data_IF_791661973360
#
_entry.id   IF_791661973360
#
_cell.length_a   1.000
_cell.length_b   1.000
_cell.length_c   1.000
_cell.angle_alpha   90.00
_cell.angle_beta   90.00
_cell.angle_gamma   90.00
#
_symmetry.space_group_name_H-M   'P 1'
#
loop_
_entity.id
_entity.type
_entity.pdbx_description
1 polymer ?
#
# COMPACT_ATOMS: atom_id res chain seq x y z
N UNK A 1 31.71 1.02 23.81
CA UNK A 1 31.70 2.53 22.97
C UNK A 1 30.27 2.01 22.25
N UNK A 2 29.49 2.68 23.21
CA UNK A 2 27.95 2.63 22.86
C UNK A 2 27.69 3.40 21.36
N UNK A 3 27.27 2.91 20.51
CA UNK A 3 26.75 4.03 19.30
C UNK A 3 25.41 4.31 19.76
N UNK A 4 25.56 5.78 19.48
CA UNK A 4 24.49 6.59 19.34
C UNK A 4 23.38 6.22 18.76
N UNK A 5 22.57 5.52 18.84
CA UNK A 5 21.57 5.69 17.35
C UNK A 5 20.56 6.68 17.13
N UNK A 6 20.92 7.54 16.51
CA UNK A 6 20.22 8.79 16.03
C UNK A 6 18.90 8.46 16.01
N UNK A 7 18.33 8.93 16.33
CA UNK A 7 16.74 8.60 16.18
C UNK A 7 16.26 8.58 14.32
N UNK A 8 15.33 8.24 13.77
CA UNK A 8 14.45 8.23 12.64
C UNK A 8 14.33 9.78 12.01
N UNK A 9 14.49 10.71 12.71
CA UNK A 9 13.53 11.65 12.71
C UNK A 9 14.96 12.84 12.80
N UNK A 10 16.11 12.12 13.64
CA UNK A 10 17.45 13.40 13.22
C UNK A 10 18.26 12.93 11.83
N UNK A 11 17.91 11.44 11.40
CA UNK A 11 18.64 11.41 10.57
C UNK A 11 17.58 11.95 8.95
N UNK A 12 16.34 12.07 8.89
CA UNK A 12 15.37 12.65 7.73
C UNK A 12 15.20 14.06 8.14
N UNK A 13 15.19 14.45 9.43
CA UNK A 13 15.39 16.44 9.29
C UNK A 13 16.07 17.07 8.03
N UNK A 14 15.36 17.33 7.57
CA UNK A 14 16.25 18.88 6.50
C UNK A 14 17.12 19.83 7.00
N UNK A 15 18.11 19.88 6.79
CA UNK A 15 18.96 21.04 7.14
C UNK A 15 18.41 22.55 6.61
N UNK A 16 19.11 23.77 7.75
CA UNK A 16 17.91 24.79 7.78
C UNK A 16 18.13 25.48 6.12
N UNK A 17 19.44 25.08 5.45
CA UNK A 17 18.91 25.37 4.26
C UNK A 17 18.41 24.97 2.79
N UNK A 18 17.95 23.65 3.31
CA UNK A 18 16.77 22.93 2.86
C UNK A 18 15.22 23.38 3.30
N UNK A 19 14.89 23.88 4.10
CA UNK A 19 13.74 24.43 4.78
C UNK A 19 13.67 25.96 3.57
N UNK A 20 14.59 26.55 3.71
CA UNK A 20 14.42 27.85 3.39
C UNK A 20 14.27 27.82 1.61
N UNK A 21 15.53 26.80 0.46
CA UNK A 21 15.59 26.43 -0.21
C UNK A 21 13.86 26.27 -1.18
N UNK A 22 13.26 25.02 -0.19
CA UNK A 22 11.71 24.39 -1.20
C UNK A 22 10.39 25.45 0.12
N UNK A 23 10.70 26.20 0.97
CA UNK A 23 9.65 27.12 1.40
C UNK A 23 8.80 26.08 2.18
N UNK A 24 9.08 25.32 3.05
CA UNK A 24 8.69 23.85 3.23
C UNK A 24 7.30 24.71 4.26
N UNK A 25 6.21 24.05 3.54
CA UNK A 25 4.77 24.57 4.93
C UNK A 25 4.65 23.06 5.61
N UNK A 26 3.98 23.42 6.81
CA UNK A 26 3.21 21.90 7.55
C UNK A 26 1.42 22.98 7.51
N UNK A 27 0.68 21.96 6.86
CA UNK A 27 -0.99 22.10 7.23
C UNK A 27 -0.91 21.44 8.11
N UNK A 28 -2.16 21.55 8.75
CA UNK A 28 -2.45 21.17 10.17
C UNK A 28 -1.66 20.64 11.06
N UNK A 29 -1.87 20.16 12.24
CA UNK A 29 -1.30 19.56 13.35
C UNK A 29 -2.16 18.31 13.30
N UNK A 30 -0.87 17.34 13.76
CA UNK A 30 -0.98 16.06 13.68
C UNK A 30 -1.91 15.58 14.82
N UNK A 31 -2.60 14.52 13.88
CA UNK A 31 -3.91 13.85 13.96
C UNK A 31 -3.79 13.08 15.50
N UNK A 32 -4.90 12.92 16.05
CA UNK A 32 -4.62 12.09 17.50
C UNK A 32 -5.28 10.40 16.91
N UNK A 33 -4.45 9.70 17.89
CA UNK A 33 -4.31 8.33 17.31
C UNK A 33 -5.75 7.60 18.48
N UNK A 34 -6.75 7.17 18.21
CA UNK A 34 -8.14 6.43 18.71
C UNK A 34 -8.49 5.43 18.75
N UNK A 35 -8.90 4.43 19.23
CA UNK A 35 -9.68 3.81 19.03
C UNK A 35 -11.23 3.39 19.10
N UNK A 36 -12.25 3.68 17.45
CA UNK A 36 -13.40 4.31 17.45
C UNK A 36 -14.41 3.57 17.44
N UNK A 37 -15.86 2.78 18.44
CA UNK A 37 -16.41 1.92 17.25
C UNK A 37 -16.96 2.08 16.44
N UNK A 38 -16.98 0.90 15.33
CA UNK A 38 -17.27 0.90 14.44
C UNK A 38 -19.02 1.56 14.06
N UNK A 39 -19.56 1.50 15.03
CA UNK A 39 -20.75 2.11 14.71
C UNK A 39 -21.02 3.74 14.98
N UNK A 40 -19.92 4.48 15.49
CA UNK A 40 -19.73 5.93 15.91
C UNK A 40 -19.28 6.60 14.28
N UNK A 41 -18.74 5.56 13.31
CA UNK A 41 -18.22 6.37 12.15
C UNK A 41 -19.17 6.38 11.42
N UNK A 42 -19.07 7.40 10.78
CA UNK A 42 -20.28 7.75 9.39
C UNK A 42 -19.15 7.76 8.48
N UNK A 43 -19.88 7.77 7.03
CA UNK A 43 -19.41 7.77 5.70
C UNK A 43 -20.26 8.96 5.21
N UNK A 44 -19.47 10.05 4.54
CA UNK A 44 -20.25 11.11 4.04
C UNK A 44 -19.90 10.91 2.45
N UNK A 45 -21.70 10.46 1.85
CA UNK A 45 -21.67 10.31 0.34
C UNK A 45 -21.22 11.21 -0.48
N UNK A 46 -21.44 12.84 0.18
CA UNK A 46 -20.68 13.98 -0.58
C UNK A 46 -19.60 13.99 -1.33
N UNK A 47 -18.78 13.15 -0.72
CA UNK A 47 -17.08 13.38 -1.16
C UNK A 47 -16.73 11.94 -1.47
N UNK A 48 -17.23 10.93 -0.92
CA UNK A 48 -16.89 9.43 -0.64
C UNK A 48 -17.38 9.03 -1.67
N UNK A 49 -16.56 7.59 -1.87
CA UNK A 49 -16.87 7.30 -3.59
C UNK A 49 -18.33 6.63 -3.28
N UNK A 50 -18.97 6.48 -4.53
CA UNK A 50 -20.83 6.45 -4.29
C UNK A 50 -20.32 5.00 -4.77
N UNK A 51 -19.65 4.49 -5.92
CA UNK A 51 -19.13 3.21 -6.36
C UNK A 51 -18.15 2.26 -5.54
N UNK A 52 -18.83 1.64 -4.36
CA UNK A 52 -17.91 0.53 -3.74
C UNK A 52 -17.73 -0.46 -4.34
N UNK A 53 -16.78 -0.80 -4.46
CA UNK A 53 -16.00 -2.48 -4.42
C UNK A 53 -16.04 -3.52 -3.52
N UNK A 54 -17.22 -3.95 -4.42
CA UNK A 54 -17.64 -5.35 -2.94
C UNK A 54 -16.77 -6.17 -3.32
N UNK A 55 -16.21 -6.55 -4.42
CA UNK A 55 -14.98 -7.51 -4.38
C UNK A 55 -14.06 -7.61 -3.50
N UNK A 56 -13.26 -6.07 -3.19
CA UNK A 56 -12.36 -5.53 -1.90
C UNK A 56 -13.15 -5.98 -0.56
N UNK A 57 -14.04 -5.24 -0.40
CA UNK A 57 -14.82 -5.43 0.73
C UNK A 57 -14.97 -6.60 1.02
N UNK A 58 -15.00 -7.92 0.52
CA UNK A 58 -15.19 -9.28 0.63
C UNK A 58 -14.49 -9.86 0.76
N UNK A 59 -13.25 -9.64 0.38
CA UNK A 59 -12.03 -9.69 0.47
C UNK A 59 -11.85 -9.51 1.87
N UNK A 60 -11.63 -8.23 2.20
CA UNK A 60 -11.32 -7.95 3.72
C UNK A 60 -12.24 -8.45 4.96
N UNK A 61 -13.56 -8.82 4.49
CA UNK A 61 -14.11 -9.42 5.50
C UNK A 61 -14.40 -10.71 5.41
N UNK A 62 -13.35 -11.21 4.64
CA UNK A 62 -13.19 -12.56 4.54
C UNK A 62 -11.43 -12.89 5.17
N UNK A 63 -10.43 -11.75 5.02
CA UNK A 63 -8.97 -12.16 5.05
C UNK A 63 -8.61 -11.19 5.89
N UNK A 64 -9.37 -10.55 7.30
CA UNK A 64 -8.85 -9.83 7.83
C UNK A 64 -7.49 -9.87 8.50
N UNK A 65 -6.83 -8.73 8.41
CA UNK A 65 -5.70 -8.84 9.26
C UNK A 65 -5.57 -7.20 9.66
N UNK A 66 -4.96 -7.00 10.98
CA UNK A 66 -4.81 -5.83 11.44
C UNK A 66 -3.67 -4.99 10.96
N UNK A 67 -2.59 -5.40 10.61
CA UNK A 67 -1.38 -4.82 9.88
C UNK A 67 -1.80 -4.19 8.87
N UNK A 68 -2.41 -5.16 7.86
CA UNK A 68 -2.87 -4.90 6.20
C UNK A 68 -4.17 -4.13 6.66
N UNK A 69 -4.90 -4.04 7.95
CA UNK A 69 -5.92 -2.61 8.04
C UNK A 69 -5.35 -1.39 8.03
N UNK A 70 -4.12 -1.06 9.19
CA UNK A 70 -3.87 -0.32 9.64
C UNK A 70 -4.64 1.09 10.19
N UNK A 71 -4.73 2.09 10.54
CA UNK A 71 -5.45 3.32 10.67
C UNK A 71 -6.34 3.75 9.39
N UNK A 72 -7.50 4.33 10.08
CA UNK A 72 -8.48 4.74 9.05
C UNK A 72 -8.45 6.23 9.45
N UNK A 73 -7.87 7.24 8.54
CA UNK A 73 -8.04 8.43 8.76
C UNK A 73 -9.64 9.43 8.59
N UNK A 74 -9.93 9.65 9.93
CA UNK A 74 -11.47 10.39 10.43
C UNK A 74 -11.13 11.76 10.63
N UNK A 75 -12.26 12.64 10.36
CA UNK A 75 -12.74 13.59 10.66
C UNK A 75 -13.90 14.13 11.99
N UNK A 76 -13.08 14.28 13.06
CA UNK A 76 -14.11 14.86 14.13
C UNK A 76 -14.93 16.28 13.72
N UNK A 77 -16.58 16.57 13.64
CA UNK A 77 -16.65 17.24 13.18
C UNK A 77 -17.29 18.57 14.56
N UNK A 78 -17.73 19.33 14.61
CA UNK A 78 -17.83 20.33 15.78
C UNK A 78 -19.70 19.55 16.36
N UNK A 79 -20.18 18.96 15.64
CA UNK A 79 -21.57 18.33 15.99
C UNK A 79 -20.56 16.59 17.16
N UNK A 80 -18.98 16.59 16.95
CA UNK A 80 -19.32 15.20 17.76
C UNK A 80 -19.11 14.17 17.35
N UNK A 81 -19.42 14.33 15.61
CA UNK A 81 -19.46 13.17 14.86
C UNK A 81 -18.31 12.50 14.41
N UNK A 82 -17.88 11.02 13.99
CA UNK A 82 -17.04 10.61 13.42
C UNK A 82 -17.04 10.30 11.78
N UNK A 83 -15.88 11.08 10.96
CA UNK A 83 -16.64 10.64 9.60
C UNK A 83 -15.24 10.46 8.92
N UNK A 84 -14.99 8.95 8.04
CA UNK A 84 -14.24 8.55 7.87
C UNK A 84 -13.89 8.96 6.49
N UNK A 85 -12.80 9.76 5.93
CA UNK A 85 -12.24 10.54 5.27
C UNK A 85 -11.48 9.72 4.34
N UNK A 86 -10.57 8.22 4.74
CA UNK A 86 -9.69 7.51 4.19
C UNK A 86 -10.37 6.00 4.86
N UNK A 87 -10.22 4.90 4.33
CA UNK A 87 -10.60 3.75 4.56
C UNK A 87 -12.26 3.49 4.75
N UNK A 88 -12.90 3.70 3.72
CA UNK A 88 -14.21 3.19 3.46
C UNK A 88 -14.71 1.81 3.42
N UNK A 89 -13.79 1.09 2.74
CA UNK A 89 -13.92 -0.14 1.98
C UNK A 89 -13.65 -0.88 3.51
N UNK A 90 -12.60 -0.42 4.29
CA UNK A 90 -12.12 -1.30 5.90
C UNK A 90 -13.30 -1.32 6.81
N UNK A 91 -14.15 0.16 6.40
CA UNK A 91 -15.05 0.36 7.58
C UNK A 91 -16.26 -0.77 7.44
N UNK A 92 -16.60 -0.69 5.70
CA UNK A 92 -17.66 -1.83 5.43
C UNK A 92 -17.37 -3.12 5.67
N UNK A 93 -15.89 -3.73 5.30
CA UNK A 93 -15.68 -4.53 5.61
C UNK A 93 -15.80 -5.08 7.15
N UNK A 94 -15.26 -3.99 8.26
CA UNK A 94 -15.51 -4.62 9.44
C UNK A 94 -16.95 -4.73 10.07
N UNK A 95 -17.89 -3.80 9.08
CA UNK A 95 -19.71 -3.60 9.94
C UNK A 95 -19.88 -5.16 9.75
N UNK A 96 -19.62 -5.87 8.35
CA UNK A 96 -19.90 -7.32 8.23
C UNK A 96 -19.59 -8.26 9.36
N UNK A 97 -18.63 -7.81 10.54
CA UNK A 97 -18.06 -8.68 11.12
C UNK A 97 -18.17 -8.58 12.60
N UNK A 98 -18.62 -9.83 13.15
CA UNK A 98 -19.24 -9.59 14.48
C UNK A 98 -18.01 -9.64 15.89
N UNK A 99 -16.66 -9.93 15.51
CA UNK A 99 -15.87 -9.93 16.27
C UNK A 99 -14.59 -9.04 16.10
N UNK A 100 -15.25 -7.94 15.03
CA UNK A 100 -14.64 -6.28 14.61
C UNK A 100 -15.41 -5.20 15.67
N UNK A 101 -15.60 -5.01 17.15
CA UNK A 101 -16.38 -3.91 17.54
C UNK A 101 -15.83 -2.40 17.37
N UNK A 102 -13.91 -1.80 17.50
CA UNK A 102 -13.41 -1.32 17.33
C UNK A 102 -12.36 -0.91 16.07
N UNK A 103 -12.43 0.59 15.76
CA UNK A 103 -11.41 0.54 14.01
C UNK A 103 -10.29 1.58 15.23
N UNK A 104 -8.96 1.73 14.61
CA UNK A 104 -7.80 2.32 14.77
C UNK A 104 -8.23 3.38 13.72
N UNK A 105 -7.46 4.28 14.12
CA UNK A 105 -8.41 5.58 13.55
C UNK A 105 -7.10 6.81 14.18
N UNK A 106 -6.73 7.37 12.81
CA UNK A 106 -6.24 8.53 13.24
C UNK A 106 -7.26 9.81 12.98
N UNK A 107 -7.48 10.73 14.04
CA UNK A 107 -8.29 11.95 14.03
C UNK A 107 -7.91 13.02 13.79
N UNK A 108 -8.73 13.40 13.13
CA UNK A 108 -8.41 15.39 13.17
C UNK A 108 -9.46 15.70 12.83
N UNK A 109 -9.52 16.76 13.95
CA UNK A 109 -11.13 17.94 13.77
C UNK A 109 -10.66 19.02 12.75
N UNK A 110 -11.87 18.89 11.94
CA UNK A 110 -12.50 19.33 10.99
C UNK A 110 -13.43 20.73 11.06
N UNK A 111 -13.26 21.75 10.42
CA UNK A 111 -14.19 23.25 10.20
C UNK A 111 -15.70 22.91 9.33
N UNK A 112 -14.76 21.60 8.26
CA UNK A 112 -15.65 21.94 7.75
C UNK A 112 -15.67 21.04 6.27
N UNK A 113 -16.87 20.33 5.64
CA UNK A 113 -17.21 18.99 5.00
C UNK A 113 -15.97 19.77 3.35
N UNK A 114 -15.61 20.64 3.39
CA UNK A 114 -14.71 21.09 2.19
C UNK A 114 -13.13 20.81 2.93
N UNK A 115 -12.26 21.22 3.90
CA UNK A 115 -11.19 20.21 4.55
C UNK A 115 -11.19 18.56 4.57
N UNK A 116 -12.45 18.78 4.37
CA UNK A 116 -12.55 17.12 4.50
C UNK A 116 -12.40 16.20 3.02
N UNK A 117 -12.81 17.00 2.25
CA UNK A 117 -12.85 16.63 0.65
C UNK A 117 -11.80 17.00 -0.01
N UNK A 118 -10.52 17.93 0.69
CA UNK A 118 -9.45 18.57 -0.04
C UNK A 118 -8.52 17.25 0.82
N UNK A 119 -8.52 16.81 1.88
CA UNK A 119 -7.87 15.83 2.56
C UNK A 119 -7.79 14.27 2.04
N UNK A 120 -9.38 14.09 1.81
CA UNK A 120 -9.54 12.92 0.87
C UNK A 120 -9.03 13.08 -0.40
N UNK A 121 -8.79 14.26 -1.49
CA UNK A 121 -7.86 14.36 -2.75
C UNK A 121 -6.55 13.94 -2.51
N UNK A 122 -5.61 14.45 -1.34
CA UNK A 122 -4.40 14.86 -1.01
C UNK A 122 -4.07 13.50 -0.77
N UNK A 123 -4.73 12.54 0.34
CA UNK A 123 -4.47 11.36 0.68
C UNK A 123 -4.55 10.55 -0.63
N UNK A 124 -5.40 10.72 -1.76
CA UNK A 124 -5.66 9.50 -2.49
C UNK A 124 -4.37 9.92 -3.70
N UNK A 125 -4.34 10.95 -4.23
CA UNK A 125 -3.52 11.65 -4.91
C UNK A 125 -2.00 11.37 -4.88
N UNK A 126 -1.69 11.29 -3.33
CA UNK A 126 -0.08 10.91 -3.42
C UNK A 126 -0.10 9.56 -2.91
N UNK A 127 -1.18 8.52 -3.07
CA UNK A 127 -0.70 7.05 -3.15
C UNK A 127 -0.15 6.68 -4.56
N UNK A 128 0.90 6.45 -4.56
CA UNK A 128 1.73 5.77 -5.47
C UNK A 128 2.04 4.02 -5.03
N UNK A 129 0.93 3.38 -6.21
CA UNK A 129 0.81 2.21 -5.80
C UNK A 129 2.46 1.02 -5.82
N UNK A 130 2.33 0.33 -5.21
CA UNK A 130 4.05 -0.62 -4.94
C UNK A 130 4.25 -0.99 -6.30
N UNK A 131 5.36 -0.91 -6.76
CA UNK A 131 5.95 -1.14 -8.31
C UNK A 131 5.88 -2.57 -8.04
N UNK A 132 6.16 -3.00 -9.42
CA UNK A 132 6.11 -4.55 -10.09
C UNK A 132 7.01 -5.35 -9.30
N UNK A 133 8.40 -4.60 -9.73
CA UNK A 133 9.65 -5.60 -8.62
C UNK A 133 9.23 -5.09 -7.48
N UNK A 134 9.15 -4.45 -6.82
CA UNK A 134 9.22 -4.32 -5.09
C UNK A 134 7.88 -5.51 -4.45
N UNK A 135 7.02 -5.53 -5.20
CA UNK A 135 6.02 -6.38 -5.25
C UNK A 135 6.83 -7.79 -4.89
N UNK A 136 6.93 -7.77 -6.17
CA UNK A 136 7.94 -9.39 -6.36
C UNK A 136 8.97 -9.40 -5.94
N UNK A 137 9.83 -8.59 -4.91
CA UNK A 137 10.95 -8.52 -3.74
C UNK A 137 10.69 -9.01 -2.59
N UNK A 138 9.04 -8.60 -2.02
CA UNK A 138 7.95 -8.49 -0.98
C UNK A 138 7.42 -9.91 -1.23
N UNK A 139 7.19 -10.50 -2.03
CA UNK A 139 6.36 -11.81 -2.91
C UNK A 139 7.81 -13.25 -2.31
N UNK A 140 9.27 -12.56 -3.00
CA UNK A 140 9.85 -13.24 -2.84
C UNK A 140 10.67 -13.86 -0.61
N UNK A 141 10.17 -12.50 -0.30
CA UNK A 141 10.43 -12.52 0.90
C UNK A 141 9.63 -13.36 2.14
N UNK A 142 8.45 -13.01 1.79
CA UNK A 142 7.08 -13.81 1.89
C UNK A 142 7.23 -15.39 2.14
N UNK A 143 8.29 -15.64 1.35
CA UNK A 143 8.77 -17.12 0.70
C UNK A 143 7.11 -17.95 -0.18
N UNK A 144 6.40 -16.43 -0.80
CA UNK A 144 5.95 -16.99 -1.97
C UNK A 144 6.21 -18.05 -2.86
N UNK A 145 5.58 -19.55 -3.34
CA UNK A 145 5.92 -20.29 -4.09
C UNK A 145 6.64 -20.10 -4.94
N UNK A 146 4.88 -19.77 -5.54
CA UNK A 146 5.58 -19.41 -6.91
C UNK A 146 6.53 -17.70 -7.19
N UNK A 147 6.92 -17.13 -6.72
CA UNK A 147 7.72 -16.15 -6.82
C UNK A 147 8.82 -16.90 -6.59
N UNK A 148 9.41 -18.11 -5.91
CA UNK A 148 10.09 -18.42 -5.63
C UNK A 148 10.75 -19.52 -6.64
N UNK A 149 9.48 -19.99 -7.74
CA UNK A 149 9.80 -20.90 -8.57
C UNK A 149 10.11 -20.03 -10.17
N UNK A 150 9.64 -18.93 -9.78
CA UNK A 150 10.02 -17.89 -11.21
C UNK A 150 11.62 -17.69 -10.89
N UNK A 151 12.12 -16.82 -9.17
CA UNK A 151 13.56 -16.72 -9.19
C UNK A 151 14.41 -17.55 -9.60
N UNK A 152 13.93 -18.98 -9.41
CA UNK A 152 15.13 -20.31 -9.54
C UNK A 152 15.09 -20.31 -10.95
N UNK A 153 13.81 -20.00 -11.98
CA UNK A 153 14.55 -20.25 -13.53
C UNK A 153 14.94 -18.92 -13.91
N UNK A 154 14.60 -17.70 -13.30
CA UNK A 154 15.59 -16.45 -13.74
C UNK A 154 17.02 -16.84 -13.57
N UNK A 155 17.27 -17.35 -12.41
CA UNK A 155 18.74 -17.96 -11.77
C UNK A 155 19.24 -18.54 -12.82
N UNK A 156 18.94 -19.98 -12.71
CA UNK A 156 19.22 -21.12 -14.20
C UNK A 156 19.85 -20.62 -14.88
N UNK A 157 19.18 -19.49 -16.15
CA UNK A 157 19.17 -19.08 -17.05
C UNK A 157 20.00 -17.87 -17.40
N UNK A 158 20.77 -17.75 -16.39
CA UNK A 158 21.61 -16.08 -15.86
C UNK A 158 20.80 -14.97 -15.79
N UNK A 159 19.55 -14.89 -15.60
CA UNK A 159 18.77 -13.46 -15.51
C UNK A 159 18.27 -13.08 -14.07
N UNK A 160 18.10 -12.03 -14.02
CA UNK A 160 18.06 -11.49 -12.82
C UNK A 160 16.55 -10.32 -12.91
N UNK A 161 15.60 -10.66 -11.77
CA UNK A 161 14.56 -9.02 -12.13
C UNK A 161 14.80 -7.95 -11.95
N UNK A 162 14.77 -7.10 -12.49
CA UNK A 162 15.48 -5.39 -12.79
C UNK A 162 14.32 -4.66 -13.12
N UNK A 163 14.37 -3.33 -13.03
CA UNK A 163 14.03 -1.83 -13.24
C UNK A 163 14.29 -2.01 -14.63
N UNK A 164 15.33 -1.74 -15.07
CA UNK A 164 15.27 -1.62 -16.75
C UNK A 164 16.10 -2.66 -17.26
N UNK A 165 15.56 -2.99 -18.02
CA UNK A 165 15.41 -4.54 -19.39
C UNK A 165 17.19 -4.65 -19.66
N UNK A 166 17.32 -5.09 -19.85
CA UNK A 166 18.72 -5.83 -20.51
C UNK A 166 19.41 -6.91 -20.95
N UNK A 167 20.12 -7.73 -20.98
CA UNK A 167 20.32 -8.70 -21.73
C UNK A 167 20.47 -9.55 -20.50
N UNK A 168 20.83 -9.51 -19.15
CA UNK A 168 20.62 -10.81 -18.30
C UNK A 168 19.16 -9.92 -17.14
N UNK A 169 18.43 -8.67 -17.63
CA UNK A 169 17.31 -8.16 -16.26
C UNK A 169 16.32 -8.02 -17.22
N UNK A 170 14.93 -8.64 -16.31
CA UNK A 170 14.39 -8.91 -16.77
C UNK A 170 13.15 -7.89 -16.16
N UNK A 171 12.55 -7.21 -16.63
CA UNK A 171 11.71 -5.65 -15.94
C UNK A 171 10.31 -6.06 -15.94
N UNK A 172 9.61 -6.92 -16.75
CA UNK A 172 8.61 -7.76 -16.43
C UNK A 172 7.69 -8.81 -15.72
N UNK A 173 8.83 -8.80 -14.54
CA UNK A 173 8.99 -10.24 -13.63
C UNK A 173 7.40 -10.20 -12.94
N UNK A 174 6.34 -9.61 -13.29
CA UNK A 174 5.45 -9.97 -12.75
C UNK A 174 4.37 -9.93 -13.89
N UNK A 175 4.60 -10.40 -14.80
CA UNK A 175 3.83 -11.20 -15.69
C UNK A 175 4.45 -12.43 -15.36
N UNK A 176 5.41 -12.72 -15.31
CA UNK A 176 5.96 -13.88 -15.40
C UNK A 176 5.45 -14.73 -13.94
N UNK A 177 5.67 -13.75 -12.91
CA UNK A 177 5.11 -14.48 -11.66
C UNK A 177 3.45 -14.90 -12.02
N UNK A 178 2.50 -13.72 -12.91
CA UNK A 178 0.76 -14.09 -13.22
C UNK A 178 0.88 -15.45 -14.02
N UNK A 179 1.72 -15.48 -15.12
CA UNK A 179 1.68 -16.56 -15.81
C UNK A 179 2.75 -17.92 -14.92
N UNK A 180 3.02 -17.69 -14.12
CA UNK A 180 3.54 -18.99 -13.10
C UNK A 180 2.51 -19.61 -12.22
N UNK A 181 2.15 -18.37 -11.74
CA UNK A 181 0.46 -18.52 -10.56
C UNK A 181 -0.43 -19.49 -11.83
N UNK A 182 -0.79 -18.98 -12.65
CA UNK A 182 -1.67 -19.51 -13.28
C UNK A 182 -2.32 -21.14 -13.70
N UNK A 183 -0.65 -21.37 -14.25
CA UNK A 183 -0.01 -22.34 -14.70
C UNK A 183 1.12 -22.68 -14.63
N UNK A 184 1.73 -23.40 -13.54
CA UNK A 184 3.47 -23.22 -13.29
C UNK A 184 4.11 -23.99 -14.09
N UNK A 185 3.26 -25.38 -14.57
CA UNK A 185 3.72 -26.31 -15.34
C UNK A 185 3.69 -25.44 -17.04
N UNK A 186 3.40 -24.93 -17.62
CA UNK A 186 3.45 -23.85 -18.80
C UNK A 186 4.31 -22.66 -18.71
N UNK A 187 4.43 -22.09 -17.61
CA UNK A 187 5.60 -21.10 -17.49
C UNK A 187 6.94 -22.25 -17.51
N UNK A 188 7.12 -23.09 -17.37
CA UNK A 188 8.38 -23.93 -17.13
C UNK A 188 8.43 -24.87 -18.50
N UNK A 189 7.55 -24.63 -19.25
CA UNK A 189 7.88 -24.88 -20.67
C UNK A 189 8.34 -23.96 -21.31
N UNK A 190 7.43 -22.53 -21.21
CA UNK A 190 8.12 -21.53 -22.27
C UNK A 190 9.27 -21.24 -21.82
N UNK A 191 9.95 -21.16 -20.66
CA UNK A 191 10.48 -20.21 -19.92
C UNK A 191 11.87 -20.09 -20.56
N UNK A 192 12.57 -21.15 -21.35
CA UNK A 192 13.53 -21.84 -21.93
C UNK A 192 13.29 -20.71 -23.26
N UNK A 193 12.13 -20.70 -23.96
CA UNK A 193 12.00 -20.45 -24.92
C UNK A 193 11.92 -18.95 -25.26
N UNK A 194 11.54 -18.36 -24.14
CA UNK A 194 11.38 -17.24 -23.76
C UNK A 194 12.94 -16.44 -23.38
N UNK A 195 13.57 -16.90 -22.57
CA UNK A 195 14.98 -16.76 -22.39
C UNK A 195 15.80 -16.72 -23.72
N UNK A 196 16.10 -17.72 -24.41
CA UNK A 196 16.74 -17.82 -25.77
C UNK A 196 16.13 -16.43 -26.36
N UNK A 197 14.66 -15.95 -26.39
CA UNK A 197 14.31 -14.90 -27.20
C UNK A 197 15.15 -13.58 -26.53
N UNK A 198 15.54 -13.65 -25.48
CA UNK A 198 16.42 -12.54 -24.67
C UNK A 198 18.17 -13.08 -24.74
N UNK A 199 18.48 -13.04 -25.63
CA UNK A 199 20.15 -13.29 -25.82
C UNK A 199 20.46 -12.45 -24.90
N UNK A 200 21.34 -13.25 -24.04
CA UNK A 200 22.48 -12.66 -22.75
C UNK A 200 23.46 -12.02 -24.00
N UNK A 201 23.53 -10.44 -24.32
CA UNK A 201 24.06 -10.19 -25.54
C UNK A 201 25.56 -10.57 -24.91
N UNK A 202 26.27 -11.00 -25.86
CA UNK A 202 27.73 -11.02 -26.05
C UNK A 202 28.53 -9.56 -26.48
#
# INVERSE_FOLDING_TARGET
MKTEQRTYAEKTAPGLDQVARYNLTVRNAPGEFLMIPKTELEVDPAYQRNRINQRRVDTLTRFWDWIACGCLVVALRDDNKWFVVDGQHRKLAADQRADIHELPCLVFETTSRREEAVSFLAINQGRVGVGSLDRYRAQLLSGDQTASAVEARLRSTGHRAGEKPSARTVSCVQCLYSLAKEDLARFERLWPLLAELHPTGQ
#
